data_IF_438390790482
#
_entry.id   IF_438390790482
#
_cell.length_a   1.000
_cell.length_b   1.000
_cell.length_c   1.000
_cell.angle_alpha   90.00
_cell.angle_beta   90.00
_cell.angle_gamma   90.00
#
_symmetry.space_group_name_H-M   'P 1'
#
loop_
_entity.id
_entity.type
_entity.pdbx_description
1 polymer ?
#
# COMPACT_ATOMS: atom_id res chain seq x y z
N UNK A 1 38.33 -8.29 -3.80
CA UNK A 1 37.32 -7.07 -3.43
C UNK A 1 35.90 -7.39 -4.30
N UNK A 2 35.28 -7.85 -3.58
CA UNK A 2 34.14 -8.59 -3.97
C UNK A 2 32.58 -7.83 -4.25
N UNK A 3 32.57 -7.50 -5.73
CA UNK A 3 31.60 -6.79 -6.20
C UNK A 3 30.05 -6.98 -5.60
N UNK A 4 29.34 -5.52 -5.21
CA UNK A 4 27.89 -6.07 -4.22
C UNK A 4 26.89 -6.11 -5.52
N UNK A 5 26.01 -7.07 -5.03
CA UNK A 5 25.01 -6.99 -5.82
C UNK A 5 24.17 -5.79 -6.36
N UNK A 6 23.68 -5.46 -7.50
CA UNK A 6 23.09 -4.72 -8.30
C UNK A 6 21.74 -5.32 -7.56
N UNK A 7 21.22 -4.22 -6.59
CA UNK A 7 20.01 -5.33 -6.13
C UNK A 7 18.50 -4.02 -6.55
N UNK A 8 17.21 -4.43 -7.40
CA UNK A 8 17.05 -3.09 -7.94
C UNK A 8 15.46 -2.99 -6.77
N UNK A 9 14.98 -1.96 -6.80
CA UNK A 9 13.87 -1.65 -5.96
C UNK A 9 12.39 -2.07 -6.32
N UNK A 10 12.54 -2.88 -7.28
CA UNK A 10 11.32 -3.08 -7.95
C UNK A 10 10.88 -4.22 -7.96
N UNK A 11 9.38 -4.15 -8.09
CA UNK A 11 8.70 -5.25 -7.81
C UNK A 11 9.35 -7.00 -8.10
N UNK A 12 9.55 -7.66 -7.17
CA UNK A 12 9.99 -8.96 -7.55
C UNK A 12 9.11 -9.81 -7.84
N UNK A 13 9.62 -10.82 -9.13
CA UNK A 13 9.28 -11.64 -9.66
C UNK A 13 8.66 -12.70 -9.13
N UNK A 14 8.46 -13.06 -8.12
CA UNK A 14 7.78 -13.91 -7.32
C UNK A 14 6.82 -13.32 -5.90
N UNK A 15 6.23 -13.92 -5.63
CA UNK A 15 5.41 -13.79 -4.21
C UNK A 15 6.24 -13.64 -3.05
N UNK A 16 6.30 -12.78 -1.70
CA UNK A 16 7.13 -12.55 -1.07
C UNK A 16 6.67 -14.12 -0.34
N UNK A 17 6.15 -14.43 -0.17
CA UNK A 17 5.43 -15.89 0.58
C UNK A 17 6.56 -16.98 0.26
N UNK A 18 6.77 -16.86 -1.30
CA UNK A 18 7.87 -17.99 -2.05
C UNK A 18 9.06 -17.47 -1.68
N UNK A 19 9.40 -15.96 -1.99
CA UNK A 19 10.70 -15.62 -1.74
C UNK A 19 11.65 -16.33 -0.35
N UNK A 20 10.44 -15.88 0.58
CA UNK A 20 10.66 -16.24 1.73
C UNK A 20 11.21 -17.92 2.15
N UNK A 21 9.95 -18.52 1.47
CA UNK A 21 10.55 -19.79 1.07
C UNK A 21 11.34 -20.88 1.09
N UNK A 22 11.84 -20.01 -0.65
CA UNK A 22 13.37 -20.19 -1.10
C UNK A 22 14.32 -19.49 -0.26
N UNK A 23 14.18 -18.21 0.61
CA UNK A 23 15.15 -18.01 0.85
C UNK A 23 15.79 -19.17 2.29
N UNK A 24 14.86 -19.19 2.80
CA UNK A 24 14.80 -20.86 3.95
C UNK A 24 15.43 -22.04 3.57
N UNK A 25 15.26 -22.48 2.25
CA UNK A 25 15.56 -23.42 1.96
C UNK A 25 17.16 -23.40 0.66
N UNK A 26 17.21 -22.19 0.32
CA UNK A 26 18.77 -22.14 0.18
C UNK A 26 19.83 -21.83 1.19
N UNK A 27 19.41 -21.02 2.53
CA UNK A 27 19.82 -21.14 3.62
C UNK A 27 20.43 -22.23 4.59
N UNK A 28 19.23 -23.38 4.49
CA UNK A 28 19.80 -24.77 4.84
C UNK A 28 20.29 -25.18 4.07
N UNK A 29 20.20 -25.29 3.07
CA UNK A 29 21.82 -25.92 1.66
C UNK A 29 22.90 -25.36 2.14
N UNK A 30 22.76 -24.16 2.20
CA UNK A 30 24.36 -23.40 2.37
C UNK A 30 24.78 -23.36 3.74
N UNK A 31 24.01 -23.72 4.76
CA UNK A 31 24.39 -24.61 6.24
C UNK A 31 24.88 -26.19 6.45
N UNK A 32 23.95 -26.49 5.58
CA UNK A 32 24.55 -28.57 5.79
C UNK A 32 25.65 -28.52 4.68
N UNK A 33 25.81 -28.14 3.36
CA UNK A 33 26.89 -27.83 2.92
C UNK A 33 28.33 -26.89 3.33
N UNK A 34 28.04 -26.00 3.90
CA UNK A 34 28.98 -25.15 4.84
C UNK A 34 30.32 -25.48 4.35
N UNK A 35 30.75 -26.56 4.28
CA UNK A 35 32.25 -26.91 4.20
C UNK A 35 32.27 -27.05 2.97
N UNK A 36 31.75 -27.24 1.75
CA UNK A 36 32.02 -27.28 0.87
C UNK A 36 31.74 -25.62 -0.05
N UNK A 37 30.69 -25.14 0.36
CA UNK A 37 30.35 -24.00 -0.66
C UNK A 37 30.75 -22.92 0.37
N UNK A 38 31.12 -22.64 1.73
CA UNK A 38 32.12 -22.00 2.51
C UNK A 38 33.48 -20.97 1.20
N UNK A 39 33.76 -22.08 0.75
CA UNK A 39 35.28 -21.10 -0.07
C UNK A 39 34.56 -20.13 -1.13
N UNK A 40 33.38 -20.33 -2.14
CA UNK A 40 32.67 -20.35 -2.95
C UNK A 40 31.84 -19.14 -3.01
N UNK A 41 30.88 -19.04 -1.49
CA UNK A 41 30.17 -17.86 -1.38
C UNK A 41 30.47 -16.81 -0.76
N UNK A 42 30.40 -15.49 -1.40
CA UNK A 42 31.01 -14.27 -0.58
C UNK A 42 30.57 -14.56 0.55
N UNK A 43 31.84 -14.00 1.64
CA UNK A 43 31.78 -13.62 3.08
C UNK A 43 30.95 -12.56 3.97
N UNK A 44 29.87 -13.00 4.51
CA UNK A 44 29.00 -12.69 4.96
C UNK A 44 27.70 -12.66 4.24
N UNK A 45 27.39 -13.65 3.56
CA UNK A 45 25.94 -13.89 2.67
C UNK A 45 24.97 -14.53 2.74
N UNK A 46 25.42 -15.39 4.25
CA UNK A 46 25.00 -16.29 4.78
C UNK A 46 23.95 -15.73 5.93
N UNK A 47 24.82 -14.97 6.62
CA UNK A 47 24.46 -13.70 7.53
C UNK A 47 23.67 -12.54 7.00
N UNK A 48 23.52 -12.12 6.10
CA UNK A 48 22.91 -11.43 5.60
C UNK A 48 21.93 -11.95 4.73
N UNK A 49 21.87 -12.96 4.24
CA UNK A 49 20.59 -13.92 3.94
C UNK A 49 19.08 -14.30 5.29
N UNK A 50 20.40 -14.34 6.58
CA UNK A 50 19.02 -14.72 7.38
C UNK A 50 18.52 -13.61 8.07
N UNK A 51 19.59 -12.25 8.21
CA UNK A 51 18.57 -10.76 8.43
C UNK A 51 17.86 -10.58 7.60
N UNK A 52 18.35 -11.03 6.31
CA UNK A 52 17.01 -10.46 5.05
C UNK A 52 15.53 -11.20 5.05
N UNK A 53 16.10 -12.57 5.40
CA UNK A 53 14.82 -13.10 5.66
C UNK A 53 13.88 -12.87 6.93
N UNK A 54 14.46 -12.28 7.79
CA UNK A 54 13.93 -12.39 8.86
C UNK A 54 12.81 -10.80 8.31
N UNK A 55 13.75 -9.59 8.22
CA UNK A 55 12.83 -8.65 7.94
C UNK A 55 12.02 -8.84 6.78
N UNK A 56 12.19 -9.55 5.52
CA UNK A 56 10.84 -10.23 5.01
C UNK A 56 9.75 -10.49 5.60
N UNK A 57 10.00 -11.09 6.43
CA UNK A 57 9.59 -12.13 7.90
C UNK A 57 8.21 -11.47 8.77
N UNK A 58 9.03 -10.02 8.69
CA UNK A 58 7.93 -9.12 9.86
C UNK A 58 7.50 -8.38 9.38
N UNK A 59 7.92 -8.02 8.11
CA UNK A 59 7.33 -6.64 7.22
C UNK A 59 6.18 -7.35 6.02
N UNK A 60 5.90 -8.72 5.89
CA UNK A 60 4.80 -9.27 5.25
C UNK A 60 3.56 -8.97 6.24
N UNK A 61 3.39 -9.46 7.03
CA UNK A 61 2.51 -9.30 8.19
C UNK A 61 2.28 -7.58 8.53
N UNK A 62 3.15 -7.19 8.47
CA UNK A 62 2.87 -5.79 8.83
C UNK A 62 2.48 -4.67 7.83
N UNK A 63 2.63 -4.94 6.36
CA UNK A 63 1.76 -4.47 5.12
C UNK A 63 0.72 -5.12 5.29
N UNK A 64 0.40 -6.33 5.52
CA UNK A 64 -0.96 -6.89 5.58
C UNK A 64 -1.82 -5.81 6.52
N UNK A 65 -1.51 -6.42 8.00
CA UNK A 65 -2.26 -5.00 8.84
C UNK A 65 -2.57 -3.84 8.22
N UNK A 66 -1.08 -3.09 7.47
CA UNK A 66 -1.11 -1.35 7.43
C UNK A 66 -2.49 -1.15 6.15
N UNK A 67 -2.65 -2.65 5.15
CA UNK A 67 -3.70 -2.20 4.34
C UNK A 67 -5.14 -2.39 4.96
N UNK A 68 -5.09 -3.14 5.87
CA UNK A 68 -6.12 -3.29 6.84
C UNK A 68 -6.73 -1.88 6.83
N UNK A 69 -5.29 -1.39 8.13
CA UNK A 69 -5.99 0.39 8.33
C UNK A 69 -6.06 1.06 7.29
N UNK A 70 -5.68 1.34 6.28
CA UNK A 70 -5.70 1.64 5.25
C UNK A 70 -6.97 2.13 4.81
N UNK A 71 -7.25 0.68 4.74
CA UNK A 71 -9.11 0.70 4.44
C UNK A 71 -10.31 0.77 5.41
N UNK A 72 -9.74 0.90 6.87
CA UNK A 72 -10.31 1.34 7.85
C UNK A 72 -10.27 2.64 8.17
N UNK A 73 -9.15 3.28 7.88
CA UNK A 73 -8.77 4.85 7.81
C UNK A 73 -9.67 5.68 6.62
N UNK A 74 -9.60 4.68 5.08
CA UNK A 74 -10.41 5.60 4.59
C UNK A 74 -11.92 5.09 5.03
N UNK A 75 -12.80 4.41 5.24
CA UNK A 75 -13.66 3.84 5.82
C UNK A 75 -14.14 5.12 6.84
N UNK A 76 -13.72 5.23 7.97
CA UNK A 76 -13.58 6.26 9.03
C UNK A 76 -13.92 7.65 8.40
N UNK A 77 -12.78 8.17 7.40
CA UNK A 77 -13.38 9.24 6.86
C UNK A 77 -14.02 9.37 6.22
N UNK A 78 -15.34 8.63 5.14
CA UNK A 78 -16.00 8.70 4.83
C UNK A 78 -16.95 8.38 5.21
N UNK A 79 -16.80 7.90 6.78
CA UNK A 79 -18.35 8.00 7.58
C UNK A 79 -18.46 9.37 7.95
N UNK A 80 -17.43 9.95 8.69
CA UNK A 80 -17.25 11.11 9.33
C UNK A 80 -17.51 12.44 8.08
N UNK A 81 -17.02 12.15 6.89
CA UNK A 81 -17.55 12.95 5.96
C UNK A 81 -19.09 12.98 5.64
N UNK A 82 -19.40 11.86 5.81
CA UNK A 82 -20.90 11.94 5.28
C UNK A 82 -21.88 12.26 6.74
N UNK A 83 -21.31 11.71 7.47
CA UNK A 83 -22.08 12.30 8.73
C UNK A 83 -22.22 14.16 8.79
N UNK A 84 -21.18 14.63 8.97
CA UNK A 84 -20.45 16.06 8.20
C UNK A 84 -21.53 16.98 7.45
N UNK A 85 -21.89 16.44 6.05
CA UNK A 85 -22.16 16.56 5.27
C UNK A 85 -23.44 16.60 5.35
N UNK A 86 -24.51 15.42 5.95
CA UNK A 86 -25.80 15.35 6.64
C UNK A 86 -26.04 16.43 7.51
N UNK A 87 -25.59 16.64 8.41
CA UNK A 87 -25.70 17.78 9.41
C UNK A 87 -25.67 19.46 8.58
N UNK A 88 -24.50 19.51 7.52
CA UNK A 88 -24.81 20.78 7.16
C UNK A 88 -25.94 21.36 6.04
N UNK A 89 -26.47 20.04 5.92
CA UNK A 89 -27.95 19.78 4.71
C UNK A 89 -29.04 19.98 5.46
N UNK A 90 -29.12 19.45 6.61
CA UNK A 90 -30.28 19.02 7.92
C UNK A 90 -30.16 21.06 8.19
N UNK A 91 -29.46 21.61 8.64
CA UNK A 91 -28.71 22.91 8.92
C UNK A 91 -29.41 24.10 7.88
N UNK A 92 -29.04 23.67 6.79
CA UNK A 92 -28.98 24.42 5.36
C UNK A 92 -30.83 24.45 5.28
N UNK A 93 -31.13 23.11 5.25
CA UNK A 93 -32.63 22.71 5.13
C UNK A 93 -33.62 23.73 6.05
N UNK A 94 -33.19 23.34 7.49
CA UNK A 94 -33.97 24.69 8.53
C UNK A 94 -33.93 26.01 8.23
N UNK A 95 -32.95 26.39 8.14
CA UNK A 95 -32.43 27.74 7.77
C UNK A 95 -33.43 28.37 6.63
N UNK A 96 -33.93 27.59 5.55
CA UNK A 96 -34.32 27.79 4.78
C UNK A 96 -36.05 27.46 4.45
N UNK A 97 -36.22 26.69 5.35
CA UNK A 97 -37.77 26.45 6.04
C UNK A 97 -37.92 27.53 6.48
N UNK A 98 -37.15 28.25 7.69
CA UNK A 98 -37.30 29.41 8.26
C UNK A 98 -37.39 30.44 8.33
N UNK A 99 -37.59 30.80 6.29
CA UNK A 99 -37.54 31.56 5.88
C UNK A 99 -36.43 32.91 5.82
N UNK A 100 -35.45 32.66 6.39
CA UNK A 100 -34.43 33.84 6.94
C UNK A 100 -34.20 34.69 5.48
N UNK A 101 -33.93 35.86 6.33
CA UNK A 101 -33.77 37.06 5.50
C UNK A 101 -32.13 36.48 4.48
N UNK A 102 -32.47 37.00 2.61
CA UNK A 102 -30.85 36.53 1.74
C UNK A 102 -29.75 36.52 2.24
N UNK A 103 -29.81 37.72 3.23
CA UNK A 103 -28.12 38.31 3.70
C UNK A 103 -27.55 36.66 4.60
N UNK A 104 -28.82 36.52 5.79
CA UNK A 104 -28.78 35.49 6.37
C UNK A 104 -28.49 34.35 6.17
N UNK A 105 -28.86 33.81 4.92
CA UNK A 105 -29.20 32.52 4.11
C UNK A 105 -27.85 32.13 3.78
N UNK A 106 -27.31 33.30 3.25
CA UNK A 106 -26.16 33.47 2.84
C UNK A 106 -24.52 33.18 3.64
N UNK A 107 -25.09 34.22 4.60
CA UNK A 107 -23.87 33.87 5.52
C UNK A 107 -23.58 32.75 6.18
N UNK A 108 -24.58 31.67 6.03
CA UNK A 108 -24.66 30.05 6.54
C UNK A 108 -24.34 29.31 5.69
N UNK A 109 -24.17 30.16 4.14
CA UNK A 109 -23.50 29.42 3.24
C UNK A 109 -24.86 28.74 2.25
N UNK A 110 -25.49 28.78 2.48
CA UNK A 110 -26.53 28.87 1.41
C UNK A 110 -26.27 29.57 -0.23
N UNK A 111 -26.66 28.62 -1.10
CA UNK A 111 -25.96 28.89 -2.22
C UNK A 111 -25.01 28.08 -2.75
N UNK A 112 -24.27 28.16 -1.81
CA UNK A 112 -22.85 27.36 -2.16
C UNK A 112 -22.46 25.62 -2.43
N UNK A 113 -22.34 25.25 -3.23
CA UNK A 113 -22.29 23.50 -3.86
C UNK A 113 -21.25 23.37 -3.03
N UNK A 114 -21.64 21.64 -2.07
CA UNK A 114 -20.95 21.21 -0.99
C UNK A 114 -20.79 20.10 -1.76
N UNK A 115 -19.00 19.55 -2.47
CA UNK A 115 -19.56 17.96 -2.25
C UNK A 115 -19.07 17.16 -1.32
N UNK A 116 -19.33 15.91 -0.75
CA UNK A 116 -19.77 15.10 0.25
C UNK A 116 -18.67 14.20 0.09
N UNK A 117 -17.71 14.22 -0.95
CA UNK A 117 -16.72 13.46 -1.46
C UNK A 117 -15.44 14.14 -1.04
N UNK A 118 -15.64 15.07 -0.96
CA UNK A 118 -14.44 15.86 -0.74
C UNK A 118 -14.47 16.90 0.70
N UNK A 119 -12.88 16.27 1.12
CA UNK A 119 -12.85 16.68 2.44
C UNK A 119 -12.65 18.50 2.69
N UNK A 120 -11.87 19.08 2.09
CA UNK A 120 -11.95 20.54 2.41
C UNK A 120 -13.55 21.12 2.15
N UNK A 121 -14.09 20.64 1.22
CA UNK A 121 -15.60 21.25 1.02
C UNK A 121 -16.32 21.61 2.10
N UNK A 122 -16.62 19.91 2.67
CA UNK A 122 -16.90 19.66 3.78
C UNK A 122 -17.02 20.24 5.40
N UNK A 123 -15.89 20.61 5.41
CA UNK A 123 -14.77 21.07 6.32
C UNK A 123 -15.51 23.07 6.14
N UNK A 124 -15.07 23.26 5.06
CA UNK A 124 -15.70 24.57 4.80
C UNK A 124 -16.73 25.35 5.04
N UNK A 125 -17.83 24.55 4.85
CA UNK A 125 -19.30 24.35 4.92
C UNK A 125 -19.30 24.22 6.73
N UNK A 126 -18.98 23.57 7.13
CA UNK A 126 -18.92 23.41 8.51
C UNK A 126 -18.54 24.54 9.48
N UNK A 127 -17.44 24.95 8.99
CA UNK A 127 -16.70 25.89 9.53
C UNK A 127 -17.43 27.22 9.36
N UNK A 128 -18.04 27.79 8.11
CA UNK A 128 -18.66 29.00 7.99
C UNK A 128 -20.16 28.78 8.98
N UNK A 129 -20.82 27.90 9.03
CA UNK A 129 -22.39 27.41 9.98
C UNK A 129 -21.71 28.03 11.11
N UNK A 130 -20.14 27.59 12.17
CA UNK A 130 -20.01 27.23 13.13
C UNK A 130 -19.59 29.01 13.66
N UNK A 131 -18.77 29.76 12.45
CA UNK A 131 -18.89 30.90 12.72
C UNK A 131 -19.58 31.92 12.67
N UNK A 132 -20.81 31.44 11.89
CA UNK A 132 -21.61 32.69 12.14
C UNK A 132 -22.74 32.12 13.69
N UNK A 133 -22.91 30.91 13.63
CA UNK A 133 -23.62 30.49 14.87
C UNK A 133 -22.89 31.64 16.35
N UNK A 134 -21.27 31.29 16.19
CA UNK A 134 -20.79 32.01 17.01
C UNK A 134 -20.62 34.01 17.28
N UNK A 135 -20.56 34.39 15.92
CA UNK A 135 -20.46 35.60 15.89
C UNK A 135 -22.37 36.04 16.10
N UNK A 136 -23.05 34.84 15.93
CA UNK A 136 -24.60 35.54 16.06
C UNK A 136 -25.45 34.62 16.66
N UNK A 137 -24.92 34.37 18.42
CA UNK A 137 -25.88 33.62 18.66
C UNK A 137 -27.42 33.37 18.79
N UNK A 138 -28.13 34.70 19.12
CA UNK A 138 -28.91 34.84 19.10
C UNK A 138 -30.19 34.46 17.80
N UNK A 139 -29.18 34.63 16.58
CA UNK A 139 -29.55 34.72 15.57
C UNK A 139 -29.75 33.20 15.40
N UNK A 140 -28.95 32.55 15.34
CA UNK A 140 -28.67 31.05 15.47
C UNK A 140 -30.17 30.18 16.13
N UNK A 141 -29.60 30.44 17.53
CA UNK A 141 -31.24 30.09 18.38
C UNK A 141 -32.51 30.31 17.48
N UNK A 142 -32.77 31.82 17.07
CA UNK A 142 -33.83 32.12 16.57
C UNK A 142 -34.29 31.23 15.56
N UNK A 143 -33.15 30.66 14.57
CA UNK A 143 -32.97 29.75 13.59
C UNK A 143 -32.92 28.30 13.92
N UNK A 144 -33.33 27.97 15.45
CA UNK A 144 -33.31 26.52 15.66
C UNK A 144 -32.09 25.48 16.07
N UNK A 145 -30.86 26.48 15.60
CA UNK A 145 -29.90 25.73 15.90
C UNK A 145 -29.63 26.32 17.09
N UNK A 146 -29.50 24.71 18.05
CA UNK A 146 -29.11 24.98 19.71
C UNK A 146 -27.73 24.58 19.97
N UNK A 147 -27.25 25.08 21.03
CA UNK A 147 -26.12 24.45 21.14
C UNK A 147 -25.27 22.95 21.22
N UNK A 148 -26.49 22.20 21.03
CA UNK A 148 -26.28 20.55 20.65
C UNK A 148 -25.89 20.19 19.53
N UNK A 149 -26.36 21.41 18.06
CA UNK A 149 -25.90 21.12 16.96
C UNK A 149 -24.63 21.60 16.55
N UNK A 150 -24.58 22.77 17.35
CA UNK A 150 -22.65 23.55 17.14
C UNK A 150 -21.81 22.28 17.71
N UNK A 151 -22.32 22.00 18.83
CA UNK A 151 -21.04 20.62 19.53
C UNK A 151 -21.18 19.81 18.46
N UNK A 152 -22.18 19.03 18.08
CA UNK A 152 -22.17 18.01 16.64
C UNK A 152 -21.34 18.64 15.88
N UNK A 153 -21.25 19.85 15.05
CA UNK A 153 -20.55 20.44 14.08
C UNK A 153 -18.74 20.16 14.07
N UNK A 154 -18.78 20.59 15.65
CA UNK A 154 -17.64 20.45 15.85
C UNK A 154 -16.74 19.10 15.99
N UNK A 155 -17.69 18.65 16.81
CA UNK A 155 -17.10 17.17 16.79
C UNK A 155 -16.94 16.27 15.57
N UNK A 156 -17.35 16.86 14.41
CA UNK A 156 -17.51 15.95 13.16
C UNK A 156 -16.22 16.78 12.12
N UNK A 157 -16.09 18.23 12.27
CA UNK A 157 -14.93 19.11 11.99
C UNK A 157 -13.67 18.45 12.57
N UNK A 158 -13.69 18.30 14.12
CA UNK A 158 -12.02 17.54 14.40
C UNK A 158 -12.13 15.92 13.82
N UNK A 159 -13.67 15.07 13.98
CA UNK A 159 -13.06 13.95 13.18
C UNK A 159 -12.48 13.95 11.97
N UNK A 160 -13.28 14.85 10.85
CA UNK A 160 -12.77 15.08 9.62
C UNK A 160 -11.14 15.63 9.64
N UNK A 161 -10.19 16.12 9.78
CA UNK A 161 -9.36 16.96 10.26
C UNK A 161 -8.64 15.81 11.10
N UNK A 162 -8.56 15.21 12.00
CA UNK A 162 -8.18 13.84 12.86
C UNK A 162 -8.21 12.79 11.32
N UNK A 163 -8.89 12.54 10.56
CA UNK A 163 -9.03 11.46 9.69
C UNK A 163 -8.25 11.65 8.50
N UNK A 164 -8.45 12.89 7.74
CA UNK A 164 -7.22 13.20 6.55
C UNK A 164 -5.99 13.61 7.25
N UNK A 165 -5.42 14.29 8.26
CA UNK A 165 -4.01 14.25 8.94
C UNK A 165 -3.53 12.49 8.87
N UNK A 166 -4.10 11.95 9.66
CA UNK A 166 -4.31 10.65 9.35
C UNK A 166 -3.12 9.78 8.14
N UNK A 167 -4.50 10.03 7.49
CA UNK A 167 -4.20 9.13 5.70
C UNK A 167 -3.70 10.43 5.15
N UNK A 168 -2.90 11.56 5.14
CA UNK A 168 -1.41 11.84 4.78
C UNK A 168 -0.16 11.79 5.22
N UNK A 169 -0.33 11.29 6.59
CA UNK A 169 0.73 10.67 7.03
C UNK A 169 1.13 9.26 7.17
N UNK A 170 0.30 8.41 6.63
CA UNK A 170 0.29 7.21 5.68
C UNK A 170 0.98 6.98 4.81
N UNK A 171 0.27 8.23 3.42
CA UNK A 171 0.76 8.54 2.04
C UNK A 171 1.83 8.63 2.04
N UNK A 172 2.35 9.44 3.26
CA UNK A 172 4.01 10.00 3.49
C UNK A 172 5.09 8.89 3.36
N UNK A 173 4.85 8.46 4.32
CA UNK A 173 5.31 7.29 4.68
C UNK A 173 5.21 5.63 4.28
N UNK A 174 4.22 5.14 2.95
CA UNK A 174 3.92 4.30 2.07
C UNK A 174 4.69 4.13 1.01
N UNK A 175 5.59 4.70 0.31
CA UNK A 175 6.49 4.80 -0.58
C UNK A 175 8.19 4.13 0.17
N UNK A 176 8.30 4.69 1.14
CA UNK A 176 9.82 4.12 1.92
C UNK A 176 9.40 2.89 2.42
N UNK A 177 8.39 1.98 2.91
CA UNK A 177 7.89 0.91 3.36
C UNK A 177 7.82 -0.01 2.23
N UNK A 178 7.19 0.26 0.99
CA UNK A 178 7.31 -0.41 -0.27
C UNK A 178 8.45 -0.74 -0.86
N UNK A 179 9.34 0.36 -1.01
CA UNK A 179 10.71 -0.10 -1.54
C UNK A 179 11.95 -0.57 -0.80
N UNK A 180 11.91 -0.09 0.51
CA UNK A 180 12.55 -1.06 1.66
C UNK A 180 12.07 -2.62 1.10
N UNK A 181 10.91 -2.90 1.10
CA UNK A 181 10.17 -4.35 1.64
C UNK A 181 10.89 -4.81 0.17
N UNK A 182 10.72 -4.46 -1.02
CA UNK A 182 11.08 -4.99 -2.77
C UNK A 182 12.48 -5.18 -2.49
N UNK A 183 13.47 -4.23 -2.36
CA UNK A 183 14.64 -4.70 -1.84
C UNK A 183 15.11 -5.66 -1.13
N UNK A 184 14.83 -5.72 0.20
CA UNK A 184 15.10 -7.46 0.50
C UNK A 184 14.65 -7.95 0.07
N UNK A 185 13.32 -8.27 -0.35
CA UNK A 185 13.41 -9.44 -1.14
C UNK A 185 13.89 -9.55 -2.35
N UNK A 186 14.15 -8.80 -3.36
CA UNK A 186 15.32 -8.98 -4.37
C UNK A 186 16.37 -9.27 -4.03
N UNK A 187 17.08 -8.83 -2.59
CA UNK A 187 18.72 -9.46 -1.98
C UNK A 187 17.99 -10.60 -1.43
N UNK A 188 16.96 -11.52 -1.40
CA UNK A 188 17.14 -12.80 -1.01
C UNK A 188 17.18 -13.49 -2.07
N UNK A 189 16.38 -12.87 -2.69
CA UNK A 189 16.36 -13.72 -4.10
C UNK A 189 17.93 -13.88 -5.01
N UNK A 190 18.76 -12.88 -5.15
CA UNK A 190 20.10 -12.46 -5.50
C UNK A 190 20.98 -13.38 -4.34
N UNK A 191 20.59 -13.53 -3.51
CA UNK A 191 21.98 -14.93 -2.45
C UNK A 191 21.17 -15.81 -2.97
N UNK A 192 19.85 -16.45 -2.92
CA UNK A 192 19.36 -17.50 -3.65
C UNK A 192 19.87 -17.94 -4.32
N UNK A 193 20.09 -16.98 -5.89
CA UNK A 193 20.62 -18.01 -7.41
C UNK A 193 21.93 -17.98 -7.17
N UNK A 194 23.01 -16.91 -5.54
CA UNK A 194 24.20 -17.30 -6.05
C UNK A 194 24.48 -18.72 -5.25
N UNK A 195 23.98 -19.23 -4.29
CA UNK A 195 24.06 -20.45 -3.34
C UNK A 195 23.31 -21.61 -4.45
N UNK A 196 22.58 -21.25 -5.38
CA UNK A 196 22.16 -22.11 -5.76
C UNK A 196 23.42 -22.45 -7.37
N UNK A 197 23.99 -21.46 -8.10
CA UNK A 197 25.16 -21.29 -8.64
C UNK A 197 26.09 -22.03 -7.95
N UNK A 198 26.68 -21.98 -6.78
CA UNK A 198 27.73 -22.02 -5.74
C UNK A 198 27.44 -24.26 -5.89
N UNK A 199 26.17 -23.95 -5.72
CA UNK A 199 25.93 -25.64 -5.13
C UNK A 199 25.70 -26.65 -6.61
N UNK A 200 25.35 -25.55 -7.82
CA UNK A 200 25.97 -26.74 -9.37
C UNK A 200 27.25 -26.84 -9.55
N UNK A 201 27.57 -26.00 -9.20
CA UNK A 201 29.07 -25.85 -9.85
C UNK A 201 30.17 -27.25 -8.63
N UNK A 202 29.87 -26.99 -7.14
CA UNK A 202 30.11 -27.85 -6.54
C UNK A 202 29.93 -29.82 -6.70
N UNK A 203 28.52 -29.91 -6.85
CA UNK A 203 28.22 -31.08 -6.81
C UNK A 203 27.42 -31.32 -8.32
N UNK A 204 28.48 -31.22 -9.05
CA UNK A 204 28.21 -31.64 -10.65
C UNK A 204 27.98 -32.85 -10.95
N UNK A 205 28.84 -33.85 -9.88
CA UNK A 205 29.13 -34.78 -9.88
C UNK A 205 28.43 -36.22 -9.28
N UNK A 206 27.47 -35.22 -8.25
CA UNK A 206 26.46 -35.95 -7.45
C UNK A 206 25.16 -35.54 -7.69
N UNK A 207 24.52 -35.75 -9.05
CA UNK A 207 23.00 -35.91 -8.85
C UNK A 207 21.93 -35.69 -8.17
N UNK A 208 22.05 -36.35 -6.89
CA UNK A 208 21.01 -36.23 -6.20
C UNK A 208 21.05 -34.88 -5.19
N UNK A 209 22.54 -34.79 -4.38
CA UNK A 209 22.82 -33.13 -4.34
C UNK A 209 22.28 -32.04 -4.97
N UNK A 210 22.81 -31.95 -6.82
CA UNK A 210 22.10 -31.28 -7.66
C UNK A 210 21.19 -31.19 -7.99
N UNK A 211 20.48 -31.73 -7.88
CA UNK A 211 18.88 -31.60 -8.05
C UNK A 211 18.32 -30.74 -7.06
N UNK A 212 18.86 -30.99 -4.95
CA UNK A 212 18.65 -29.82 -4.43
C UNK A 212 18.41 -28.79 -4.64
N UNK A 213 19.99 -28.37 -5.43
CA UNK A 213 19.98 -26.70 -5.25
C UNK A 213 19.55 -26.68 -6.63
N UNK A 214 19.29 -27.23 -7.73
CA UNK A 214 18.23 -26.52 -8.99
C UNK A 214 16.88 -26.42 -8.80
N UNK A 215 16.40 -27.51 -7.60
CA UNK A 215 14.62 -26.88 -7.44
C UNK A 215 15.03 -25.47 -6.31
N UNK A 216 15.99 -24.66 -6.17
CA UNK A 216 16.19 -23.22 -5.82
C UNK A 216 15.48 -22.63 -7.16
N UNK A 217 15.71 -22.67 -8.50
CA UNK A 217 15.16 -22.12 -9.30
C UNK A 217 14.87 -20.57 -9.32
N UNK A 218 16.16 -20.16 -9.08
CA UNK A 218 16.88 -18.75 -9.14
C UNK A 218 17.02 -18.04 -10.17
N UNK A 219 17.58 -19.07 -10.72
CA UNK A 219 17.98 -18.72 -12.37
C UNK A 219 16.71 -18.58 -13.40
N UNK A 220 17.05 -17.10 -14.08
CA UNK A 220 15.86 -17.34 -15.06
C UNK A 220 16.04 -17.91 -16.23
N UNK A 221 15.44 -19.12 -16.32
CA UNK A 221 14.57 -19.54 -17.48
C UNK A 221 13.70 -18.56 -18.20
N UNK A 222 14.57 -17.60 -18.88
CA UNK A 222 14.00 -16.82 -19.83
C UNK A 222 13.52 -17.81 -20.93
N UNK A 223 12.47 -18.60 -20.81
CA UNK A 223 12.24 -19.00 -22.14
C UNK A 223 11.34 -17.95 -23.23
N UNK A 224 12.39 -17.53 -23.64
CA UNK A 224 11.94 -16.48 -24.84
C UNK A 224 10.94 -17.66 -26.32
N UNK A 225 9.79 -17.94 -25.63
CA UNK A 225 9.07 -18.67 -26.74
C UNK A 225 9.12 -17.87 -28.19
N UNK A 226 9.97 -17.82 -28.76
CA UNK A 226 10.38 -17.35 -30.22
C UNK A 226 9.91 -18.39 -31.34
N UNK A 227 8.74 -18.40 -31.91
CA UNK A 227 8.37 -19.06 -33.10
C UNK A 227 8.75 -20.50 -33.51
N UNK A 228 7.66 -20.59 -34.55
CA UNK A 228 7.24 -21.69 -35.52
C UNK A 228 6.33 -22.54 -35.23
N UNK A 229 4.96 -22.35 -35.92
CA UNK A 229 4.83 -23.08 -37.02
C UNK A 229 3.42 -22.59 -37.22
N UNK A 230 3.42 -21.89 -38.96
CA UNK A 230 1.65 -21.58 -39.32
C UNK A 230 2.13 -20.73 -40.75
N UNK A 231 2.90 -21.23 -41.78
CA UNK A 231 3.08 -21.31 -43.16
C UNK A 231 4.12 -22.52 -43.93
N UNK A 232 3.27 -23.09 -45.22
CA UNK A 232 2.51 -23.10 -46.07
C UNK A 232 2.21 -24.47 -46.08
N UNK A 233 1.45 -24.92 -47.46
CA UNK A 233 0.62 -24.29 -48.34
C UNK A 233 -0.40 -25.25 -48.87
N UNK A 234 -0.43 -25.21 -50.23
CA UNK A 234 -1.29 -25.57 -51.50
C UNK A 234 -3.05 -25.69 -51.52
N UNK A 235 -3.45 -24.74 -52.22
CA UNK A 235 -3.34 -24.84 -53.59
C UNK A 235 -4.49 -25.41 -54.51
N UNK A 236 -5.60 -24.57 -54.51
CA UNK A 236 -5.97 -24.63 -55.63
C UNK A 236 -6.45 -25.94 -56.72
N UNK A 237 -7.80 -25.02 -57.87
CA UNK A 237 -7.99 -24.20 -58.23
C UNK A 237 -9.90 -24.37 -58.94
N UNK A 238 -9.68 -23.63 -59.24
CA UNK A 238 -11.53 -22.94 -60.33
C UNK A 238 -12.34 -24.05 -61.34
N UNK A 239 -13.26 -23.92 -61.07
CA UNK A 239 -14.18 -24.71 -62.16
C UNK A 239 -15.90 -24.35 -61.80
#
# INVERSE_FOLDING_TARGET
MNAPLIVTNTLPSKSFNTITQLGLKALNLALVHNAALGPRLPQGLVDGLIIDIEKLGEAVPGAKFAQGEAVAATSAQNVALESGHAQVKQIRAAIRRAKAPVDVKRAYGIGQKVNKTNVRDVQVAIQHILERAEKAPDEATSLGIVPKDIAKLKQSLAAITQADAQQEQKRATAPGTTRARNRTANRILAAVARIEGAGRIEFEDDPAILAEFEALGAGTRGKKKGDAENEEGEADPAG
#
